data_IF_308550097511
#
_entry.id   IF_308550097511
#
_cell.length_a   1.000
_cell.length_b   1.000
_cell.length_c   1.000
_cell.angle_alpha   90.00
_cell.angle_beta   90.00
_cell.angle_gamma   90.00
#
_symmetry.space_group_name_H-M   'P 1'
#
loop_
_entity.id
_entity.type
_entity.pdbx_description
1 polymer ?
#
# COMPACT_ATOMS: atom_id res chain seq x y z
N UNK A 1 -7.49 -9.30 5.76
CA UNK A 1 -7.77 -7.97 6.03
C UNK A 1 -7.97 -6.95 4.68
N UNK A 2 -8.97 -6.30 4.22
CA UNK A 2 -8.43 -5.67 3.15
C UNK A 2 -8.22 -4.07 3.38
N UNK A 3 -7.69 -3.46 3.09
CA UNK A 3 -7.00 -2.13 3.24
C UNK A 3 -7.37 -1.41 2.08
N UNK A 4 -8.09 -0.58 2.17
CA UNK A 4 -9.05 0.06 0.80
C UNK A 4 -7.92 1.06 -0.17
N UNK A 5 -6.90 1.66 0.73
CA UNK A 5 -5.96 3.06 0.58
C UNK A 5 -4.85 2.36 0.16
N UNK A 6 -4.59 1.42 0.01
CA UNK A 6 -3.46 0.42 -0.95
C UNK A 6 -3.95 0.93 -2.37
N UNK A 7 -5.10 0.31 -2.74
CA UNK A 7 -5.86 0.37 -4.32
C UNK A 7 -5.74 1.75 -4.75
N UNK A 8 -6.38 2.62 -3.19
CA UNK A 8 -6.18 4.18 -3.78
C UNK A 8 -5.63 4.58 -4.24
N UNK A 9 -4.51 4.63 -3.28
CA UNK A 9 -2.69 5.62 -3.39
C UNK A 9 -2.78 4.59 -5.04
N UNK A 10 -2.54 3.93 -5.31
CA UNK A 10 -1.50 3.11 -6.83
C UNK A 10 -2.64 4.01 -7.54
N UNK A 11 -4.46 3.90 -7.47
CA UNK A 11 -4.91 4.27 -8.59
C UNK A 11 -4.70 5.62 -8.80
N UNK A 12 -4.78 6.60 -7.97
CA UNK A 12 -4.26 7.89 -7.63
C UNK A 12 -3.05 8.05 -8.15
N UNK A 13 -1.82 7.58 -8.31
CA UNK A 13 -0.94 7.79 -8.90
C UNK A 13 -0.65 7.38 -10.37
N UNK A 14 -1.66 6.99 -10.52
CA UNK A 14 -1.93 6.28 -12.46
C UNK A 14 -0.85 5.28 -12.61
N UNK A 15 -0.64 3.72 -11.48
CA UNK A 15 0.03 2.90 -11.50
C UNK A 15 -0.48 1.96 -11.77
N UNK A 16 0.08 0.81 -12.94
CA UNK A 16 -0.76 -0.20 -13.08
C UNK A 16 -0.29 -1.25 -11.35
N UNK A 17 -0.76 -2.08 -10.92
CA UNK A 17 -0.31 -3.34 -9.97
C UNK A 17 1.21 -4.16 -10.71
N UNK A 18 1.37 -4.30 -11.64
CA UNK A 18 2.87 -4.56 -11.96
C UNK A 18 4.00 -3.39 -11.90
N UNK A 19 4.01 -2.41 -12.12
CA UNK A 19 4.46 -0.63 -12.02
C UNK A 19 4.63 -1.21 -10.49
N UNK A 20 4.01 -0.86 -9.14
CA UNK A 20 4.04 -0.74 -7.81
C UNK A 20 4.70 -1.87 -7.11
N UNK A 21 4.65 -3.47 -7.82
CA UNK A 21 5.09 -4.42 -7.26
C UNK A 21 6.62 -3.97 -7.62
N UNK A 22 6.98 -3.75 -8.86
CA UNK A 22 8.49 -3.61 -9.60
C UNK A 22 8.75 -2.76 -8.52
N UNK A 23 8.24 -1.54 -8.08
CA UNK A 23 8.70 -0.89 -7.35
C UNK A 23 9.35 -1.50 -5.41
N UNK A 24 8.20 -2.06 -5.47
CA UNK A 24 8.23 -2.75 -3.90
C UNK A 24 9.10 -4.18 -3.97
N UNK A 25 9.51 -4.29 -4.76
CA UNK A 25 10.18 -5.70 -5.50
C UNK A 25 10.01 -6.82 -5.01
N UNK A 26 8.24 -7.14 -5.63
CA UNK A 26 7.82 -8.31 -5.62
C UNK A 26 7.12 -8.42 -6.41
N UNK A 27 5.83 -10.40 -6.48
CA UNK A 27 5.19 -10.43 -8.05
C UNK A 27 4.16 -9.58 -8.07
N UNK A 28 3.44 -9.27 -8.61
CA UNK A 28 2.06 -8.64 -9.31
C UNK A 28 0.98 -9.13 -8.70
N UNK A 29 1.46 -10.66 -8.53
CA UNK A 29 0.62 -11.29 -7.90
C UNK A 29 0.11 -10.96 -6.36
N UNK A 30 1.36 -11.14 -5.48
CA UNK A 30 1.68 -10.86 -4.28
C UNK A 30 0.89 -9.58 -4.24
N UNK A 31 1.19 -8.72 -4.94
CA UNK A 31 0.85 -7.23 -4.73
C UNK A 31 -1.07 -6.97 -5.04
N UNK A 32 -1.50 -7.84 -6.08
CA UNK A 32 -2.90 -8.37 -5.98
C UNK A 32 -3.28 -8.87 -4.98
N UNK A 33 -2.84 -10.28 -4.05
CA UNK A 33 -3.34 -10.13 -3.00
C UNK A 33 -3.58 -9.69 -2.14
N UNK A 34 -2.88 -8.24 -2.03
CA UNK A 34 -2.63 -7.19 -0.69
C UNK A 34 -4.05 -6.55 -1.15
N UNK A 35 -4.40 -5.91 -2.60
CA UNK A 35 -5.72 -5.06 -2.86
C UNK A 35 -6.63 -5.59 -2.54
N UNK A 36 -6.76 -7.17 -2.98
CA UNK A 36 -8.12 -7.98 -2.54
C UNK A 36 -8.24 -8.67 -1.36
N UNK A 37 -7.32 -8.23 -0.25
CA UNK A 37 -7.23 -8.99 1.09
C UNK A 37 -7.03 -10.36 0.83
N UNK A 38 -6.82 -10.92 0.12
CA UNK A 38 -6.68 -12.60 0.55
C UNK A 38 -5.60 -13.03 0.68
N UNK A 39 -4.60 -12.02 0.91
CA UNK A 39 -3.36 -12.87 2.15
C UNK A 39 -3.42 -11.55 2.66
N UNK A 40 -2.74 -11.25 3.57
CA UNK A 40 -2.37 -10.45 4.66
C UNK A 40 -1.23 -9.80 4.11
N UNK A 41 -0.93 -8.29 4.63
CA UNK A 41 0.53 -7.60 4.02
C UNK A 41 1.02 -7.79 5.43
N UNK A 42 2.57 -8.02 4.69
CA UNK A 42 3.54 -8.29 5.58
C UNK A 42 3.55 -6.79 6.03
N UNK A 43 4.28 -6.01 7.64
CA UNK A 43 4.64 -5.27 7.86
C UNK A 43 5.59 -4.65 7.02
N UNK A 44 6.80 -5.09 6.58
CA UNK A 44 7.62 -4.61 5.84
C UNK A 44 6.98 -3.60 4.75
N UNK A 45 6.02 -4.31 4.03
CA UNK A 45 5.34 -4.29 2.58
C UNK A 45 3.99 -2.67 3.12
N UNK A 46 3.69 -2.48 4.24
CA UNK A 46 3.08 -1.53 4.71
C UNK A 46 4.39 -0.41 4.69
N UNK A 47 5.18 -0.02 5.44
CA UNK A 47 6.55 0.16 5.95
C UNK A 47 7.00 0.84 4.27
N UNK A 48 7.05 -0.13 3.12
CA UNK A 48 7.95 0.41 1.75
C UNK A 48 6.72 1.45 1.41
N UNK A 49 5.53 1.02 1.21
CA UNK A 49 4.01 1.66 0.97
C UNK A 49 3.72 2.87 1.54
N UNK A 50 4.17 3.33 2.69
CA UNK A 50 3.93 4.11 3.45
C UNK A 50 4.92 5.69 3.15
N UNK A 51 6.37 4.73 2.98
CA UNK A 51 7.78 5.74 2.96
C UNK A 51 7.25 6.07 0.96
N UNK A 52 7.12 5.17 0.79
CA UNK A 52 6.96 5.34 -1.21
C UNK A 52 5.96 6.84 -1.42
N UNK A 53 4.44 6.87 -0.71
CA UNK A 53 3.46 7.87 -0.79
C UNK A 53 3.80 9.14 0.30
N UNK A 54 4.79 8.66 0.98
CA UNK A 54 5.55 9.84 1.83
C UNK A 54 4.14 10.05 3.05
N UNK A 55 3.35 9.06 3.54
CA UNK A 55 2.55 8.83 4.45
C UNK A 55 2.91 8.13 5.36
N UNK A 56 2.07 8.48 6.58
CA UNK A 56 1.91 7.13 7.67
C UNK A 56 1.67 5.73 7.22
N UNK A 57 1.67 5.06 8.16
CA UNK A 57 1.15 3.58 8.12
C UNK A 57 -0.17 3.72 8.99
N UNK A 58 -0.36 4.52 9.51
CA UNK A 58 -1.89 4.51 10.50
C UNK A 58 -2.90 5.14 9.18
N UNK A 59 -2.77 6.29 8.60
CA UNK A 59 -3.25 6.41 7.28
C UNK A 59 -3.39 5.61 6.44
N UNK A 60 -2.03 4.89 5.69
CA UNK A 60 -2.74 3.50 4.87
C UNK A 60 -3.40 2.12 5.37
N UNK A 61 -3.99 1.93 6.45
CA UNK A 61 -4.16 0.88 7.29
C UNK A 61 -5.70 1.61 7.69
N UNK A 62 -6.17 2.79 8.04
CA UNK A 62 -7.48 3.35 8.10
C UNK A 62 -7.37 3.68 9.31
N UNK A 63 -6.75 3.98 10.71
CA UNK A 63 -6.19 4.63 11.69
C UNK A 63 -6.64 5.83 11.68
N UNK A 64 -6.76 6.97 10.84
CA UNK A 64 -6.32 8.33 10.93
C UNK A 64 -6.89 8.99 9.63
N UNK A 65 -7.47 9.75 9.04
CA UNK A 65 -7.72 10.33 7.54
C UNK A 65 -6.57 11.27 7.30
N UNK A 66 -5.43 11.58 8.37
CA UNK A 66 -4.50 12.83 8.32
C UNK A 66 -3.49 11.84 7.77
N UNK A 67 -2.70 11.97 6.32
CA UNK A 67 -1.66 11.46 5.61
C UNK A 67 -0.67 11.77 6.02
N UNK A 68 -0.28 12.78 7.69
CA UNK A 68 1.01 12.86 8.04
C UNK A 68 1.89 11.53 8.63
N UNK A 69 3.10 12.06 8.25
CA UNK A 69 3.98 10.95 8.17
C UNK A 69 4.26 10.51 10.02
N UNK A 70 4.18 9.74 10.96
CA UNK A 70 4.71 9.60 12.07
C UNK A 70 5.97 10.24 12.53
N UNK A 71 6.40 11.12 12.60
CA UNK A 71 7.74 11.43 13.36
C UNK A 71 8.08 10.94 14.24
#
# INVERSE_FOLDING_TARGET
MKFQRIQDLRTDADMSQKQLSEILHISQRSYSHYETGSRNIPVEMLIRLANYYDISVDYLIGRTDKKEMNK
#
